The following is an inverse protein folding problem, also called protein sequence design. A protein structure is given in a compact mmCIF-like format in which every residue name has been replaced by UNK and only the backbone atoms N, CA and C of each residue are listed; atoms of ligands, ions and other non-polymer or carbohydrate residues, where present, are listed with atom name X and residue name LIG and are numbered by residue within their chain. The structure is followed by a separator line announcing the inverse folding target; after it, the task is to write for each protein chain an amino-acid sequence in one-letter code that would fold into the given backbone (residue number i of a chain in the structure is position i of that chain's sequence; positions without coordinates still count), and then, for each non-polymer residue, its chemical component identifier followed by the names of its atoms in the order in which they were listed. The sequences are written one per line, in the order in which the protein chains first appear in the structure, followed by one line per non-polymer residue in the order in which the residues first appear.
data_IF_617134034789
#
_entry.id   IF_617134034789
#
_cell.length_a   1.000
_cell.length_b   1.000
_cell.length_c   1.000
_cell.angle_alpha   90.00
_cell.angle_beta   90.00
_cell.angle_gamma   90.00
#
_symmetry.space_group_name_H-M   'P 1'
#
loop_
_entity.id
_entity.type
_entity.pdbx_description
1 polymer ?
#
# COMPACT_ATOMS: atom_id res chain seq x y z
N UNK A 1 -1.10 -8.49 7.49
CA UNK A 1 -1.16 -7.25 8.07
C UNK A 1 -0.28 -6.17 7.20
N UNK A 2 -0.60 -4.92 6.86
CA UNK A 2 0.16 -3.78 6.05
C UNK A 2 1.49 -3.75 6.42
N UNK A 3 1.62 -4.33 4.91
CA UNK A 3 3.30 -4.64 5.20
C UNK A 3 4.53 -3.58 4.27
N UNK A 4 3.83 -2.70 4.03
CA UNK A 4 3.66 -1.61 2.59
C UNK A 4 3.17 -0.40 2.79
N UNK A 5 3.56 0.82 2.88
CA UNK A 5 3.04 1.47 2.58
C UNK A 5 3.70 2.55 2.08
N UNK A 6 3.16 3.88 1.08
CA UNK A 6 3.36 4.62 0.47
C UNK A 6 3.07 6.06 1.35
N UNK A 7 4.32 6.59 1.55
CA UNK A 7 4.42 7.95 2.47
C UNK A 7 4.43 9.25 1.24
N UNK A 8 4.24 10.45 1.88
CA UNK A 8 4.84 11.95 1.88
C UNK A 8 4.30 12.66 3.39
N UNK A 9 5.49 13.97 3.30
CA UNK A 9 5.14 14.42 4.32
C UNK A 9 3.51 15.55 4.24
N UNK A 10 3.17 15.82 5.32
CA UNK A 10 2.05 16.91 5.49
C UNK A 10 1.78 18.42 4.68
N UNK A 11 3.35 18.87 4.87
CA UNK A 11 3.79 19.80 4.18
C UNK A 11 3.86 19.65 2.30
N UNK A 12 4.40 18.34 1.98
CA UNK A 12 4.79 18.38 0.50
C UNK A 12 2.55 17.99 -0.13
N UNK A 13 1.67 17.50 0.71
CA UNK A 13 0.34 17.57 0.38
C UNK A 13 -0.10 18.64 0.46
N UNK A 14 0.06 19.49 1.17
CA UNK A 14 -0.67 20.81 1.57
C UNK A 14 -0.24 21.80 0.37
N UNK A 15 1.27 21.74 0.02
CA UNK A 15 1.93 22.82 -1.25
C UNK A 15 1.16 22.09 -2.22
N UNK A 16 1.05 20.51 -2.68
CA UNK A 16 0.70 20.33 -4.02
C UNK A 16 -0.71 19.39 -3.85
N UNK A 17 -1.68 19.86 -3.54
CA UNK A 17 -2.42 18.96 -3.31
C UNK A 17 -3.43 18.39 -4.98
N UNK A 18 -3.14 18.86 -5.74
CA UNK A 18 -3.65 18.38 -6.99
C UNK A 18 -2.48 17.25 -7.63
N UNK A 19 -1.12 17.70 -7.38
CA UNK A 19 -0.17 16.09 -7.28
C UNK A 19 -0.32 14.90 -6.53
N UNK A 20 -0.29 15.32 -5.23
CA UNK A 20 -1.26 14.39 -4.73
C UNK A 20 -2.44 13.60 -4.84
N UNK A 21 -3.20 14.09 -5.16
CA UNK A 21 -4.77 13.50 -5.52
C UNK A 21 -4.39 12.44 -6.85
N UNK A 22 -3.80 13.32 -7.84
CA UNK A 22 -3.15 12.61 -9.05
C UNK A 22 -2.21 11.41 -8.83
N UNK A 23 -1.49 11.53 -8.31
CA UNK A 23 -1.00 10.44 -7.33
C UNK A 23 -1.84 9.08 -6.46
N UNK A 24 -2.31 9.61 -5.54
CA UNK A 24 -3.66 8.62 -5.03
C UNK A 24 -3.85 7.72 -6.00
N UNK A 25 -4.91 8.49 -7.01
CA UNK A 25 -5.70 7.89 -8.46
C UNK A 25 -5.25 7.21 -9.36
N UNK A 26 -4.16 7.68 -9.82
CA UNK A 26 -3.07 6.37 -10.54
C UNK A 26 -2.85 5.48 -9.43
N UNK A 27 -2.36 5.37 -8.32
CA UNK A 27 -2.33 4.01 -6.97
C UNK A 27 -3.42 3.27 -7.10
N UNK A 28 -4.64 3.95 -7.36
CA UNK A 28 -6.12 3.18 -6.94
C UNK A 28 -6.00 2.49 -8.48
N UNK A 29 -5.93 3.10 -9.70
CA UNK A 29 -5.72 2.70 -11.32
C UNK A 29 -5.03 1.40 -11.25
N UNK A 30 -3.79 1.66 -10.83
CA UNK A 30 -2.69 0.82 -10.85
C UNK A 30 -3.12 -0.99 -9.76
N UNK A 31 -3.41 -0.43 -9.00
CA UNK A 31 -4.11 -1.73 -7.98
C UNK A 31 -5.25 -2.22 -8.72
N UNK A 32 -6.30 -1.80 -9.11
CA UNK A 32 -7.47 -2.10 -9.93
C UNK A 32 -7.15 -3.06 -11.11
N UNK A 33 -6.10 -2.78 -11.90
CA UNK A 33 -5.66 -3.40 -12.75
C UNK A 33 -4.77 -4.62 -12.67
N UNK A 34 -3.76 -4.71 -11.47
CA UNK A 34 -3.52 -5.74 -10.72
C UNK A 34 -4.42 -6.94 -10.27
N UNK A 35 -5.44 -6.04 -9.56
CA UNK A 35 -6.56 -7.00 -9.66
C UNK A 35 -7.71 -7.77 -10.36
N UNK A 36 -7.43 -7.12 -11.62
CA UNK A 36 -8.26 -7.27 -12.73
C UNK A 36 -7.52 -8.59 -13.69
N UNK A 37 -6.51 -8.20 -13.73
CA UNK A 37 -5.17 -9.03 -14.55
C UNK A 37 -4.01 -8.95 -14.17
N UNK A 38 -3.54 -10.12 -13.11
CA UNK A 38 -2.66 -10.46 -12.62
C UNK A 38 -1.24 -11.15 -13.56
N UNK A 39 -2.49 -11.79 -14.61
CA UNK A 39 -0.86 -12.22 -15.68
C UNK A 39 -0.91 -11.29 -16.33
N UNK A 40 -1.42 -10.01 -16.71
CA UNK A 40 -1.19 -8.78 -17.62
C UNK A 40 -0.18 -7.83 -16.89
N UNK A 41 -0.65 -7.80 -15.43
CA UNK A 41 0.39 -7.16 -14.56
C UNK A 41 1.93 -7.99 -14.38
N UNK A 42 1.78 -9.83 -14.37
CA UNK A 42 3.38 -10.16 -14.14
C UNK A 42 4.32 -9.54 -15.29
N UNK A 43 3.23 -9.77 -16.90
CA UNK A 43 3.66 -9.42 -18.21
C UNK A 43 4.40 -8.11 -17.82
N UNK A 44 3.79 -6.92 -17.65
CA UNK A 44 4.04 -5.49 -17.66
C UNK A 44 4.91 -5.85 -16.28
N UNK A 45 5.17 -6.13 -15.08
CA UNK A 45 6.35 -5.90 -14.26
C UNK A 45 7.79 -6.54 -15.28
N UNK A 46 8.16 -7.76 -15.25
CA UNK A 46 9.01 -8.44 -16.17
C UNK A 46 9.43 -7.24 -17.34
N UNK A 47 8.38 -6.69 -18.27
CA UNK A 47 8.90 -5.67 -19.49
C UNK A 47 9.60 -4.74 -18.96
N UNK A 48 9.31 -3.74 -17.87
CA UNK A 48 9.54 -3.21 -17.19
C UNK A 48 10.48 -2.97 -16.19
N UNK A 49 10.56 -3.68 -15.56
CA UNK A 49 11.92 -4.20 -14.35
C UNK A 49 12.96 -4.79 -15.27
N UNK A 50 12.66 -5.42 -16.32
CA UNK A 50 13.82 -5.89 -17.32
C UNK A 50 14.11 -7.38 -16.05
N UNK A 51 13.23 -7.99 -15.44
CA UNK A 51 13.81 -9.11 -14.32
C UNK A 51 13.65 -10.12 -15.04
N UNK A 52 14.04 -10.92 -15.43
CA UNK A 52 14.70 -12.72 -16.05
C UNK A 52 14.13 -13.46 -15.57
N UNK A 53 13.02 -13.24 -14.32
CA UNK A 53 11.99 -14.05 -13.81
C UNK A 53 10.90 -14.49 -15.19
N UNK A 54 10.79 -15.60 -14.49
CA UNK A 54 9.21 -16.48 -15.67
C UNK A 54 7.78 -15.70 -14.86
N UNK A 55 7.65 -15.17 -16.22
CA UNK A 55 5.74 -14.62 -15.77
C UNK A 55 4.85 -15.31 -15.21
N UNK A 56 5.20 -16.83 -14.81
CA UNK A 56 4.61 -18.02 -14.44
C UNK A 56 4.75 -17.77 -12.61
N UNK A 57 6.29 -17.54 -12.05
CA UNK A 57 6.95 -17.55 -11.04
C UNK A 57 6.16 -15.88 -10.16
N UNK A 58 6.19 -15.10 -11.28
CA UNK A 58 5.51 -13.65 -10.74
C UNK A 58 4.10 -13.76 -10.37
N UNK A 59 3.40 -14.01 -11.54
CA UNK A 59 1.98 -14.52 -11.20
C UNK A 59 1.46 -15.25 -10.23
N UNK A 60 2.45 -16.80 -9.63
CA UNK A 60 2.21 -17.85 -8.55
C UNK A 60 2.59 -16.38 -7.34
N UNK A 61 3.15 -15.32 -7.26
CA UNK A 61 3.86 -14.50 -5.96
C UNK A 61 1.99 -13.81 -5.83
N UNK A 62 1.94 -12.80 -7.12
CA UNK A 62 0.66 -12.33 -7.62
C UNK A 62 -0.67 -13.06 -6.93
N UNK A 63 -0.21 -13.86 -7.04
CA UNK A 63 -1.79 -15.23 -6.41
C UNK A 63 -1.24 -15.77 -5.46
N UNK A 64 -0.36 -15.26 -4.22
CA UNK A 64 -0.27 -15.49 -3.28
C UNK A 64 -1.88 -14.87 -2.23
N UNK A 65 -2.75 -15.75 -1.35
CA UNK A 65 -3.67 -15.28 -0.90
C UNK A 65 -2.65 -14.64 0.46
N UNK A 66 -2.16 -14.03 0.68
CA UNK A 66 -1.07 -13.64 1.65
C UNK A 66 -0.89 -11.99 1.17
N UNK A 67 -1.17 -11.85 -0.35
CA UNK A 67 -0.71 -10.55 -0.72
C UNK A 67 -1.85 -9.97 -1.13
N UNK A 68 -2.60 -8.94 -0.39
CA UNK A 68 -3.72 -8.05 -0.99
C UNK A 68 -3.14 -7.18 -1.44
N UNK A 69 -3.20 -6.55 -2.82
CA UNK A 69 -3.30 -5.63 -3.33
C UNK A 69 -4.49 -4.33 -3.22
N UNK A 70 -4.19 -3.33 -2.32
CA UNK A 70 -5.12 -2.77 -1.54
C UNK A 70 -4.31 -1.04 -1.17
N UNK A 71 -5.56 -0.02 -1.62
CA UNK A 71 -5.10 0.66 -0.34
C UNK A 71 -5.90 1.16 1.03
N UNK A 72 -6.58 0.01 0.98
CA UNK A 72 -7.30 0.02 2.46
C UNK A 72 -6.13 -0.91 3.67
N UNK A 73 -6.22 -0.01 5.05
CA UNK A 73 -4.97 -0.13 5.75
C UNK A 73 -5.51 -1.45 6.17
N UNK A 74 -4.23 -2.38 6.96
CA UNK A 74 -4.89 -3.91 7.54
C UNK A 74 -4.00 -3.82 9.18
N UNK A 75 -5.05 -3.85 9.85
CA UNK A 75 -3.91 -4.79 10.97
C UNK A 75 -2.85 -3.57 11.64
N UNK A 76 -3.11 -2.04 11.26
CA UNK A 76 -1.91 -1.16 11.54
C UNK A 76 -1.41 -1.30 12.91
N UNK A 77 -2.71 -1.40 13.99
CA UNK A 77 -2.75 -1.46 15.07
C UNK A 77 -1.90 -2.76 15.93
N UNK A 78 -2.18 -3.39 15.38
CA UNK A 78 -0.89 -4.56 15.66
C UNK A 78 0.51 -4.49 15.37
N UNK A 79 0.77 -3.47 14.44
CA UNK A 79 2.33 -3.00 14.21
C UNK A 79 2.73 -1.57 15.16
N UNK A 80 1.78 -0.88 15.42
CA UNK A 80 1.72 -0.01 16.12
C UNK A 80 2.36 -0.62 17.82
N UNK A 81 1.53 -1.82 18.41
CA UNK A 81 1.67 -2.30 19.46
C UNK A 81 2.88 -3.30 19.45
N UNK A 82 3.21 -3.81 18.40
CA UNK A 82 4.65 -4.83 18.17
C UNK A 82 5.68 -3.23 18.66
N UNK A 83 5.77 -1.95 18.07
CA UNK A 83 6.52 -1.06 17.92
C UNK A 83 6.72 -0.46 18.86
N UNK A 84 5.39 -0.36 20.25
CA UNK A 84 5.55 -0.11 21.33
C UNK A 84 6.19 -0.91 22.28
N UNK A 85 6.12 -2.57 22.17
CA UNK A 85 6.33 -3.34 23.15
C UNK A 85 7.82 -3.76 22.75
N UNK A 86 8.16 -3.01 21.66
CA UNK A 86 10.23 -3.25 21.29
C UNK A 86 10.76 -2.01 21.75
N UNK A 87 9.96 -0.59 22.11
CA UNK A 87 10.63 0.37 22.63
C UNK A 87 10.76 1.40 21.01
N UNK A 88 10.29 0.98 20.31
CA UNK A 88 11.02 1.70 18.93
C UNK A 88 9.86 3.18 18.83
N UNK A 89 8.72 2.61 19.34
CA UNK A 89 7.88 4.27 19.77
C UNK A 89 7.19 4.27 21.32
N UNK A 90 7.42 5.32 22.12
CA UNK A 90 6.48 5.78 23.04
C UNK A 90 4.92 5.86 22.97
N UNK A 91 5.10 6.95 22.20
CA UNK A 91 3.59 7.20 22.04
C UNK A 91 2.49 6.21 20.91
N UNK A 92 2.37 5.43 21.57
CA UNK A 92 0.83 4.50 20.26
C UNK A 92 -0.12 5.51 19.78
N UNK A 93 -0.46 5.54 18.84
CA UNK A 93 -1.72 6.10 18.34
C UNK A 93 -3.12 5.32 18.77
N UNK A 94 -3.88 6.21 18.86
CA UNK A 94 -5.77 5.64 19.33
C UNK A 94 -5.78 5.08 18.07
N UNK A 95 -5.77 4.98 17.12
CA UNK A 95 -6.36 4.88 15.98
C UNK A 95 -5.33 4.14 14.57
N UNK A 96 -5.71 3.27 13.54
CA UNK A 96 -4.81 3.70 12.46
C UNK A 96 -5.34 4.85 11.60
N UNK A 97 -6.06 5.37 11.59
CA UNK A 97 -6.36 6.73 11.13
C UNK A 97 -5.25 7.58 11.64
N UNK A 98 -4.87 7.63 13.00
CA UNK A 98 -3.86 8.71 12.92
C UNK A 98 -2.24 8.55 12.04
N UNK A 99 -2.21 7.25 11.27
CA UNK A 99 -0.99 7.13 10.21
C UNK A 99 -1.66 7.94 9.26
N UNK A 100 -2.70 7.79 8.62
CA UNK A 100 -3.15 8.22 7.01
C UNK A 100 -3.82 9.27 7.11
N UNK A 101 -3.57 9.96 6.24
CA UNK A 101 -4.45 10.89 5.68
C UNK A 101 -5.14 10.94 5.62
N UNK A 102 -6.77 12.10 5.50
CA UNK A 102 -7.76 11.76 5.78
C UNK A 102 -8.87 11.25 4.38
N UNK A 103 -7.97 11.26 3.36
CA UNK A 103 -8.38 10.48 2.18
C UNK A 103 -8.90 8.86 2.55
N UNK A 104 -7.90 8.49 3.18
CA UNK A 104 -7.95 6.91 3.45
C UNK A 104 -9.16 6.68 4.51
N UNK A 105 -9.42 7.72 5.39
CA UNK A 105 -10.02 7.28 6.34
C UNK A 105 -11.66 6.70 6.62
N UNK A 106 -12.05 6.75 5.11
CA UNK A 106 -13.25 6.45 4.48
C UNK A 106 -13.11 5.05 4.18
N UNK A 107 -12.46 4.64 4.02
CA UNK A 107 -12.47 3.04 3.92
C UNK A 107 -12.28 2.23 4.76
N UNK A 108 -11.89 0.57 4.90
CA UNK A 108 -12.73 0.07 6.07
C UNK A 108 -11.36 -0.66 6.34
N UNK A 109 -10.48 0.20 7.19
CA UNK A 109 -9.42 0.00 7.82
C UNK A 109 -9.12 -0.63 8.89
N UNK A 110 -8.15 -1.01 9.76
CA UNK A 110 -7.56 -1.79 10.73
C UNK A 110 -6.10 -1.90 10.95
#
# INVERSE_FOLDING_TARGET
ATFNVVWTTAKFRSENPKLYDAFVKALDEAIAEINRDKRAAAEAYLRISKDKDSADNILRMLNDPTIIYTTTPQNMMKFAEFMQKTGAIKAKPESWRDFFFPNVHALPGS
#
